data_IF_008275436303
#
_entry.id   IF_008275436303
#
_cell.length_a   1.000
_cell.length_b   1.000
_cell.length_c   1.000
_cell.angle_alpha   90.00
_cell.angle_beta   90.00
_cell.angle_gamma   90.00
#
_symmetry.space_group_name_H-M   'P 1'
#
loop_
_entity.id
_entity.type
_entity.pdbx_description
1 polymer ?
#
# COMPACT_ATOMS: atom_id res chain seq x y z
N UNK A 1 -7.89 9.07 8.73
CA UNK A 1 -6.72 8.25 8.41
C UNK A 1 -5.74 7.57 8.98
N UNK A 2 -5.36 6.17 9.13
CA UNK A 2 -4.82 5.53 10.02
C UNK A 2 -3.61 6.10 9.52
N UNK A 3 -2.67 6.96 10.40
CA UNK A 3 -1.21 7.26 9.95
C UNK A 3 -0.58 5.85 9.71
N UNK A 4 0.05 5.71 8.56
CA UNK A 4 0.93 4.04 8.28
C UNK A 4 2.60 4.44 8.32
N UNK A 5 3.52 3.97 9.20
CA UNK A 5 4.52 4.10 9.39
C UNK A 5 5.48 3.02 9.41
N UNK A 6 7.03 2.91 9.60
CA UNK A 6 7.53 1.67 9.46
C UNK A 6 7.33 0.81 10.36
N UNK A 7 6.41 1.01 11.34
CA UNK A 7 6.20 0.07 12.80
C UNK A 7 4.88 -0.79 12.51
N UNK A 8 3.65 -0.31 10.63
CA UNK A 8 2.90 -1.12 10.53
C UNK A 8 3.55 -2.59 10.32
N UNK A 9 4.86 -2.40 9.75
CA UNK A 9 5.67 -3.32 8.29
C UNK A 9 6.19 -4.17 9.90
N UNK A 10 6.42 -4.11 10.83
CA UNK A 10 6.82 -4.96 12.12
C UNK A 10 6.14 -6.44 12.15
N UNK A 11 6.60 -7.67 12.10
CA UNK A 11 5.70 -8.77 12.11
C UNK A 11 5.69 -9.23 10.65
N UNK A 12 5.71 -8.50 10.02
CA UNK A 12 5.31 -9.18 8.09
C UNK A 12 6.02 -10.56 7.58
N UNK A 13 5.07 -11.67 7.29
CA UNK A 13 5.82 -12.63 7.00
C UNK A 13 6.27 -12.28 5.64
N UNK A 14 7.50 -13.12 5.41
CA UNK A 14 8.17 -13.30 4.22
C UNK A 14 8.56 -11.96 3.70
N UNK A 15 8.43 -12.15 2.39
CA UNK A 15 8.69 -10.78 1.37
C UNK A 15 7.48 -9.73 2.04
N UNK A 16 7.93 -8.53 1.59
CA UNK A 16 7.20 -7.21 1.29
C UNK A 16 5.96 -7.39 0.45
N UNK A 17 5.59 -7.86 -0.85
CA UNK A 17 4.97 -8.33 -1.23
C UNK A 17 5.87 -8.62 -2.91
N UNK A 18 5.23 -8.59 -4.09
CA UNK A 18 5.66 -9.45 -5.19
C UNK A 18 5.17 -8.52 -6.22
N UNK A 19 5.50 -8.08 -7.47
CA UNK A 19 4.96 -7.73 -8.89
C UNK A 19 4.83 -5.95 -8.77
N UNK A 20 6.11 -5.61 -7.86
CA UNK A 20 6.50 -3.99 -7.43
C UNK A 20 6.63 -3.47 -8.85
N UNK A 21 6.04 -2.28 -9.74
CA UNK A 21 6.01 -1.73 -10.99
C UNK A 21 6.68 -0.89 -10.57
N UNK A 22 7.63 -1.15 -11.79
CA UNK A 22 8.87 -0.15 -12.22
C UNK A 22 7.96 1.56 -12.88
N UNK A 23 7.18 1.15 -13.23
CA UNK A 23 6.83 2.08 -14.30
C UNK A 23 4.72 1.85 -14.34
N UNK A 24 4.18 3.16 -14.54
CA UNK A 24 3.10 3.76 -14.34
C UNK A 24 2.34 4.67 -15.03
N UNK A 25 1.12 4.75 -15.34
CA UNK A 25 0.56 5.90 -15.82
C UNK A 25 0.73 7.03 -15.12
N UNK A 26 1.01 8.33 -15.29
CA UNK A 26 1.04 9.46 -14.11
C UNK A 26 -0.14 10.10 -13.23
N UNK A 27 -1.28 9.53 -13.87
CA UNK A 27 -2.33 9.59 -13.02
C UNK A 27 -2.38 8.60 -11.32
N UNK A 28 -1.54 8.15 -11.08
CA UNK A 28 -1.22 6.71 -10.32
C UNK A 28 -0.45 7.56 -9.48
N UNK A 29 -0.50 8.00 -8.05
CA UNK A 29 0.02 8.04 -6.84
C UNK A 29 0.54 6.88 -6.19
N UNK A 30 1.71 6.70 -6.21
CA UNK A 30 2.77 5.78 -5.70
C UNK A 30 2.80 6.36 -4.00
N UNK A 31 2.03 5.24 -3.19
CA UNK A 31 1.24 5.84 -1.68
C UNK A 31 3.00 5.29 -0.37
N UNK A 32 3.44 4.04 -0.95
CA UNK A 32 4.30 3.74 0.28
C UNK A 32 5.64 3.11 -1.01
N UNK A 33 6.66 3.84 -0.19
CA UNK A 33 8.35 3.26 -1.04
C UNK A 33 8.68 2.43 0.50
N UNK A 34 9.19 1.37 -0.21
CA UNK A 34 9.79 0.24 0.35
C UNK A 34 11.75 0.13 -0.47
N UNK A 35 12.66 -0.80 0.53
CA UNK A 35 13.36 -1.22 -0.44
C UNK A 35 14.06 -2.40 0.94
N UNK A 36 14.86 -3.29 0.52
CA UNK A 36 15.80 -3.51 1.13
C UNK A 36 16.99 -2.92 1.10
N UNK A 37 17.68 -3.40 2.71
CA UNK A 37 18.95 -2.77 2.40
C UNK A 37 20.00 -2.27 1.31
N UNK A 38 20.53 -1.60 1.04
CA UNK A 38 21.45 -1.61 0.08
C UNK A 38 20.90 -1.85 -1.46
N UNK A 39 19.64 -1.59 -1.98
CA UNK A 39 18.93 -1.28 -2.51
C UNK A 39 18.19 -0.34 -3.09
N UNK A 40 17.88 0.46 -4.79
CA UNK A 40 17.03 1.19 -4.71
C UNK A 40 15.76 1.10 -4.15
N UNK A 41 14.97 2.60 -3.88
CA UNK A 41 13.94 2.18 -2.87
C UNK A 41 12.56 2.16 -4.19
N UNK A 42 11.86 1.20 -4.07
CA UNK A 42 10.82 0.86 -4.40
C UNK A 42 9.76 1.56 -4.10
N UNK A 43 8.66 2.15 -5.39
CA UNK A 43 7.40 2.91 -4.69
C UNK A 43 6.32 2.48 -5.65
N UNK A 44 6.31 1.47 -6.37
CA UNK A 44 5.15 0.33 -7.02
C UNK A 44 4.57 -0.17 -6.52
N UNK A 45 4.53 -0.41 -5.17
CA UNK A 45 3.95 -1.64 -3.93
C UNK A 45 2.47 -0.91 -4.23
N UNK A 46 2.42 0.08 -3.61
CA UNK A 46 0.78 0.53 -3.54
C UNK A 46 0.49 2.03 -4.59
N UNK A 47 0.14 1.78 -5.47
CA UNK A 47 -0.41 2.87 -6.35
C UNK A 47 -1.82 3.29 -6.40
N UNK A 48 -2.42 4.24 -6.44
CA UNK A 48 -3.27 4.83 -6.25
C UNK A 48 -3.48 5.76 -7.64
N UNK A 49 -5.05 5.57 -7.95
CA UNK A 49 -5.66 6.42 -8.98
C UNK A 49 -7.01 6.60 -8.75
N UNK A 50 -7.51 8.02 -8.83
CA UNK A 50 -9.01 8.89 -8.97
C UNK A 50 -9.48 8.59 -9.95
N UNK A 51 -10.38 7.38 -10.36
CA UNK A 51 -10.69 7.29 -11.50
C UNK A 51 -12.74 7.23 -11.66
N UNK A 52 -13.34 7.96 -11.89
CA UNK A 52 -15.14 8.51 -12.23
C UNK A 52 -14.95 9.25 -10.44
N UNK A 53 -15.79 8.59 -10.22
CA UNK A 53 -16.62 8.68 -8.84
C UNK A 53 -16.10 7.92 -7.61
N UNK A 54 -14.68 7.40 -8.19
CA UNK A 54 -13.93 6.21 -7.19
C UNK A 54 -12.70 6.37 -7.49
N UNK A 55 -12.09 4.98 -6.46
CA UNK A 55 -10.48 5.03 -6.72
C UNK A 55 -10.15 3.68 -7.34
N UNK A 56 -9.29 3.55 -8.07
CA UNK A 56 -8.40 2.34 -8.43
C UNK A 56 -7.18 2.10 -7.36
N UNK A 57 -6.95 1.20 -6.79
CA UNK A 57 -6.15 0.31 -6.15
C UNK A 57 -5.02 -0.32 -7.20
N UNK A 58 -4.07 -0.17 -7.10
CA UNK A 58 -3.22 -1.59 -7.14
C UNK A 58 -2.18 -1.84 -6.12
N UNK A 59 -1.96 -3.12 -6.12
CA UNK A 59 -1.43 -3.45 -4.48
C UNK A 59 -1.14 -4.72 -4.48
N UNK A 60 0.44 -4.42 -4.82
CA UNK A 60 1.70 -5.76 -4.84
C UNK A 60 1.62 -5.95 -3.06
N UNK A 61 1.87 -5.46 -2.14
CA UNK A 61 2.02 -5.50 -0.74
C UNK A 61 1.55 -7.49 -1.15
N UNK A 62 1.89 -8.12 0.08
CA UNK A 62 1.28 -9.33 0.61
C UNK A 62 -0.04 -9.57 1.50
N UNK A 63 -0.91 -8.89 1.29
CA UNK A 63 -2.19 -8.42 2.09
C UNK A 63 -2.78 -9.69 2.32
N UNK A 64 -2.72 -10.20 1.47
CA UNK A 64 -3.46 -11.62 1.31
C UNK A 64 -3.04 -12.66 2.54
N UNK A 65 -1.63 -12.74 2.87
CA UNK A 65 -0.43 -13.00 3.52
C UNK A 65 -0.59 -12.81 4.85
N UNK A 66 -0.43 -11.30 4.97
CA UNK A 66 -0.11 -10.44 6.19
C UNK A 66 -1.39 -10.63 6.70
N UNK A 67 -2.76 -10.49 6.76
CA UNK A 67 -4.36 -10.87 7.04
C UNK A 67 -4.58 -11.94 7.72
N UNK A 68 -4.72 -13.08 7.18
CA UNK A 68 -4.56 -14.30 8.44
C UNK A 68 -3.93 -14.53 9.20
N UNK A 69 -2.34 -14.25 9.32
CA UNK A 69 -1.42 -13.79 10.11
C UNK A 69 -1.50 -12.95 11.62
N UNK A 70 -2.31 -11.85 11.25
CA UNK A 70 -2.94 -11.29 12.25
C UNK A 70 -2.48 -9.93 12.44
N UNK A 71 -1.34 -9.66 11.33
CA UNK A 71 -0.34 -8.41 11.26
C UNK A 71 -1.00 -7.32 11.29
N UNK A 72 -0.83 -6.37 12.57
CA UNK A 72 -2.27 -5.40 12.91
C UNK A 72 -2.07 -3.76 11.80
N UNK A 73 -0.95 -3.99 11.32
CA UNK A 73 -0.38 -2.71 10.50
C UNK A 73 -1.10 -3.17 8.81
N UNK A 74 -1.36 -4.31 8.09
CA UNK A 74 -1.97 -5.06 7.00
C UNK A 74 -3.23 -4.63 7.30
N UNK A 75 -4.16 -4.89 8.42
CA UNK A 75 -5.38 -4.23 8.78
C UNK A 75 -5.47 -2.80 8.51
N UNK A 76 -5.19 -2.15 9.11
CA UNK A 76 -4.86 -0.54 9.04
C UNK A 76 -4.97 -0.15 7.64
N UNK A 77 -3.94 -0.73 7.08
CA UNK A 77 -4.05 -1.03 5.41
C UNK A 77 -4.91 -0.49 4.58
N UNK A 78 -5.27 -1.94 4.82
CA UNK A 78 -6.75 -2.29 4.42
C UNK A 78 -7.80 -1.39 4.67
N UNK A 79 -7.85 -1.07 6.10
CA UNK A 79 -9.37 -0.07 6.54
C UNK A 79 -8.92 1.36 5.88
N UNK A 80 -7.74 1.85 5.35
CA UNK A 80 -7.64 3.03 4.66
C UNK A 80 -7.83 3.03 3.41
N UNK A 81 -7.54 2.16 3.07
CA UNK A 81 -7.73 1.33 1.37
C UNK A 81 -9.46 1.50 0.96
N UNK A 82 -10.34 0.47 2.08
CA UNK A 82 -11.54 0.41 1.82
C UNK A 82 -12.44 1.82 2.60
N UNK A 83 -11.76 2.60 3.30
CA UNK A 83 -12.54 3.59 3.93
C UNK A 83 -12.20 5.15 2.86
N UNK A 84 -11.45 4.84 1.85
CA UNK A 84 -10.61 6.14 0.98
C UNK A 84 -11.96 7.29 0.70
N UNK A 85 -12.85 6.84 0.16
CA UNK A 85 -13.92 7.87 -0.25
C UNK A 85 -13.93 8.92 0.86
N UNK A 86 -13.82 8.24 2.09
CA UNK A 86 -14.22 9.41 3.77
C UNK A 86 -12.95 9.90 4.01
N UNK A 87 -11.87 10.00 3.40
CA UNK A 87 -11.15 10.68 3.69
C UNK A 87 -10.73 12.15 2.77
N UNK A 88 -10.81 13.32 3.63
CA UNK A 88 -10.79 14.49 3.62
C UNK A 88 -9.79 14.99 2.83
N UNK A 89 -8.88 14.22 2.16
CA UNK A 89 -7.15 14.39 1.76
C UNK A 89 -7.70 14.48 -0.02
N UNK A 90 -8.85 13.08 0.01
CA UNK A 90 -8.78 12.62 -1.25
C UNK A 90 -9.71 13.00 -1.72
N UNK A 91 -11.18 14.01 -1.22
CA UNK A 91 -12.10 14.14 -2.04
C UNK A 91 -12.21 14.88 -2.85
#
# INVERSE_FOLDING_TARGET
PNKITPTDFQGWEEERGHGFMQKWDPHYQALIETHDPDQDPQSGGLLLARYGSGFYVYDAFALYRQLPSGVPGAYRILANLVSINKNPEWK
#
